data_IF_033015521658
#
_entry.id   IF_033015521658
#
_cell.length_a   1.000
_cell.length_b   1.000
_cell.length_c   1.000
_cell.angle_alpha   90.00
_cell.angle_beta   90.00
_cell.angle_gamma   90.00
#
_symmetry.space_group_name_H-M   'P 1'
#
loop_
_entity.id
_entity.type
_entity.pdbx_description
1 polymer ?
#
# COMPACT_ATOMS: atom_id res chain seq x y z
N UNK A 1 -29.86 -29.62 -30.89
CA UNK A 1 -28.85 -29.26 -31.27
C UNK A 1 -28.45 -27.77 -30.61
N UNK A 2 -27.84 -27.37 -29.53
CA UNK A 2 -27.77 -26.35 -28.78
C UNK A 2 -26.25 -26.04 -29.00
N UNK A 3 -26.02 -24.75 -29.37
CA UNK A 3 -24.39 -24.40 -29.58
C UNK A 3 -24.15 -23.59 -28.56
N UNK A 4 -23.47 -23.96 -27.81
CA UNK A 4 -23.08 -22.61 -26.56
C UNK A 4 -21.91 -22.36 -26.91
N UNK A 5 -22.86 -20.67 -26.50
CA UNK A 5 -21.53 -19.70 -27.33
C UNK A 5 -20.81 -19.58 -26.10
N UNK A 6 -19.80 -19.80 -25.81
CA UNK A 6 -18.81 -19.29 -24.98
C UNK A 6 -18.51 -17.60 -25.56
N UNK A 7 -18.79 -17.06 -24.33
CA UNK A 7 -18.35 -15.57 -24.59
C UNK A 7 -17.73 -15.37 -24.32
N UNK A 8 -16.47 -14.97 -24.65
CA UNK A 8 -15.11 -15.10 -24.54
C UNK A 8 -15.17 -13.58 -24.46
N UNK A 9 -14.86 -13.11 -22.88
CA UNK A 9 -14.38 -12.06 -22.14
C UNK A 9 -13.21 -11.53 -23.17
N UNK A 10 -13.11 -10.47 -23.62
CA UNK A 10 -11.82 -10.03 -23.47
C UNK A 10 -11.29 -9.27 -22.85
N UNK A 11 -10.06 -9.03 -22.07
CA UNK A 11 -9.62 -8.29 -21.12
C UNK A 11 -9.21 -6.99 -21.66
N UNK A 12 -9.92 -5.84 -21.03
CA UNK A 12 -10.06 -4.60 -21.34
C UNK A 12 -8.47 -4.08 -21.04
N UNK A 13 -8.28 -3.47 -21.96
CA UNK A 13 -7.20 -2.98 -21.72
C UNK A 13 -7.47 -1.46 -21.37
N UNK A 14 -6.90 -1.87 -19.61
CA UNK A 14 -6.95 -0.42 -18.84
C UNK A 14 -6.34 0.73 -19.56
N UNK A 15 -6.82 2.04 -19.49
CA UNK A 15 -5.73 3.26 -20.27
C UNK A 15 -4.80 3.06 -18.96
N UNK A 16 -3.69 3.94 -19.39
CA UNK A 16 -2.54 4.42 -18.79
C UNK A 16 -2.88 5.08 -17.19
N UNK A 17 -3.43 5.91 -17.41
CA UNK A 17 -4.02 7.02 -15.98
C UNK A 17 -4.74 5.94 -15.14
N UNK A 18 -5.60 5.26 -15.92
CA UNK A 18 -6.80 4.19 -15.05
C UNK A 18 -5.62 2.85 -13.96
N UNK A 19 -4.77 2.52 -15.30
CA UNK A 19 -3.86 1.69 -14.27
C UNK A 19 -2.73 2.33 -13.60
N UNK A 20 -2.49 3.38 -13.58
CA UNK A 20 -1.67 3.92 -12.83
C UNK A 20 -2.26 4.38 -11.19
N UNK A 21 -3.87 4.67 -11.64
CA UNK A 21 -4.64 4.90 -10.23
C UNK A 21 -4.89 3.35 -9.87
N UNK A 22 -5.20 2.54 -10.42
CA UNK A 22 -5.26 1.07 -10.03
C UNK A 22 -4.00 0.94 -8.69
N UNK A 23 -2.78 0.94 -9.48
CA UNK A 23 -1.63 0.44 -8.56
C UNK A 23 -1.40 1.06 -7.47
N UNK A 24 -1.29 2.63 -7.90
CA UNK A 24 -1.76 3.31 -6.22
C UNK A 24 -2.54 2.98 -5.48
N UNK A 25 -4.00 2.31 -5.91
CA UNK A 25 -4.12 1.56 -5.02
C UNK A 25 -4.30 0.46 -4.41
N UNK A 26 -3.44 -0.28 -5.11
CA UNK A 26 -3.25 -1.58 -4.72
C UNK A 26 -1.40 -0.85 -3.47
N UNK A 27 -0.77 -0.28 -4.56
CA UNK A 27 0.32 0.30 -2.86
C UNK A 27 -0.21 0.35 -1.74
N UNK A 28 -1.11 1.82 -1.99
CA UNK A 28 -1.57 2.11 -0.57
C UNK A 28 -2.10 0.97 0.44
N UNK A 29 -2.74 0.05 -0.42
CA UNK A 29 -3.38 -1.02 0.38
C UNK A 29 -2.19 -2.04 1.25
N UNK A 30 -0.85 -1.99 0.01
CA UNK A 30 0.13 -3.03 1.07
C UNK A 30 0.88 -2.12 1.96
N UNK A 31 0.92 -0.89 2.34
CA UNK A 31 1.64 -0.05 2.65
C UNK A 31 0.65 -0.04 4.57
N UNK A 32 -0.44 -0.48 4.27
CA UNK A 32 -1.35 -0.36 5.17
C UNK A 32 -1.23 -1.91 6.16
N UNK A 33 -0.47 -2.49 5.85
CA UNK A 33 -0.13 -4.22 5.75
C UNK A 33 -1.26 -4.77 6.23
N UNK A 34 -0.99 -6.47 6.38
CA UNK A 34 -1.42 -7.67 6.26
C UNK A 34 -2.85 -7.73 6.91
N UNK A 35 -2.70 -6.67 8.17
CA UNK A 35 -3.62 -6.42 9.30
C UNK A 35 -5.05 -5.51 9.08
N UNK A 36 -4.97 -4.99 7.89
CA UNK A 36 -5.96 -3.83 7.88
C UNK A 36 -6.79 -3.87 6.59
N UNK A 37 -8.17 -4.16 7.28
CA UNK A 37 -9.20 -4.10 6.30
C UNK A 37 -10.16 -3.28 6.39
N UNK A 38 -9.89 -3.02 5.15
CA UNK A 38 -11.05 -2.07 4.60
C UNK A 38 -12.15 -1.97 4.50
N UNK A 39 -13.42 -1.35 5.20
CA UNK A 39 -14.86 -1.52 4.57
C UNK A 39 -14.96 -1.43 3.42
N UNK A 40 -16.31 -1.61 2.54
CA UNK A 40 -16.56 -0.89 1.33
C UNK A 40 -17.36 -0.08 1.58
N UNK A 41 -17.41 0.55 0.50
CA UNK A 41 -18.91 1.52 0.30
C UNK A 41 -20.38 1.01 0.22
N UNK A 42 -20.68 1.41 0.83
CA UNK A 42 -22.18 0.48 0.85
C UNK A 42 -22.09 -0.17 2.09
N UNK A 43 -20.98 -0.37 3.01
CA UNK A 43 -21.18 -2.05 4.26
C UNK A 43 -21.76 -1.19 5.03
N UNK A 44 -22.58 -2.12 6.20
CA UNK A 44 -22.95 -1.44 7.43
C UNK A 44 -21.89 -2.18 8.47
N UNK A 45 -21.73 -0.82 9.08
CA UNK A 45 -20.24 -0.58 10.12
C UNK A 45 -20.89 0.01 11.22
N UNK A 46 -19.91 -0.37 12.47
CA UNK A 46 -20.32 0.18 13.40
C UNK A 46 -19.23 1.17 14.28
N UNK A 47 -19.27 2.20 14.23
CA UNK A 47 -18.13 3.98 14.33
C UNK A 47 -18.44 3.64 16.12
N UNK A 48 -17.28 3.36 16.72
CA UNK A 48 -17.31 3.20 18.18
C UNK A 48 -15.91 4.46 18.64
N UNK A 49 -16.55 5.89 18.87
CA UNK A 49 -15.89 7.03 19.30
C UNK A 49 -14.69 6.94 20.48
N UNK A 50 -15.27 5.70 21.43
CA UNK A 50 -13.84 5.22 22.22
C UNK A 50 -12.75 5.46 21.53
N UNK A 51 -12.92 4.35 19.98
CA UNK A 51 -12.08 3.80 19.11
C UNK A 51 -10.96 4.94 18.90
N UNK A 52 -12.04 6.33 18.12
CA UNK A 52 -11.33 7.39 17.00
C UNK A 52 -10.83 7.90 18.47
N UNK A 53 -11.31 8.39 19.97
CA UNK A 53 -10.74 9.07 20.85
C UNK A 53 -9.04 8.55 21.05
N UNK A 54 -8.90 7.05 21.42
CA UNK A 54 -7.76 6.02 21.66
C UNK A 54 -6.53 6.41 20.52
N UNK A 55 -7.21 6.30 19.36
CA UNK A 55 -6.38 6.73 18.26
C UNK A 55 -6.02 8.29 18.15
N UNK A 56 -6.72 9.21 18.26
CA UNK A 56 -6.26 10.25 18.35
C UNK A 56 -5.65 10.20 19.44
N UNK A 57 -5.78 10.25 20.78
CA UNK A 57 -4.93 10.48 22.10
C UNK A 57 -3.69 9.68 21.76
N UNK A 58 -3.28 8.51 21.43
CA UNK A 58 -2.38 8.03 21.16
C UNK A 58 -1.54 9.01 19.72
N UNK A 59 -2.07 9.17 18.61
CA UNK A 59 -1.27 9.97 17.84
C UNK A 59 -0.73 11.97 18.68
N UNK A 60 -1.66 12.06 19.44
CA UNK A 60 -0.99 13.40 20.38
C UNK A 60 -0.06 13.27 20.87
N UNK A 61 -0.51 11.87 21.90
CA UNK A 61 0.94 11.37 22.89
C UNK A 61 2.01 10.94 22.30
N UNK A 62 2.14 10.31 21.33
CA UNK A 62 3.44 10.08 20.39
C UNK A 62 3.87 11.89 20.22
N UNK A 63 3.12 12.34 19.77
CA UNK A 63 3.86 14.18 19.20
C UNK A 63 4.14 14.89 20.89
N UNK A 64 3.69 14.90 21.83
CA UNK A 64 3.79 15.55 22.93
C UNK A 64 4.41 14.91 24.06
N UNK A 65 5.08 14.79 24.98
CA UNK A 65 5.90 14.08 25.83
C UNK A 65 4.97 14.52 27.52
N UNK A 66 4.22 15.76 27.57
CA UNK A 66 3.79 16.38 28.26
C UNK A 66 2.27 16.62 28.22
N UNK A 67 1.58 15.41 28.20
CA UNK A 67 -0.41 15.88 28.41
C UNK A 67 -0.79 14.83 29.74
N UNK A 68 0.14 15.24 31.29
CA UNK A 68 -0.11 14.66 32.62
C UNK A 68 -2.09 15.50 32.67
N UNK A 69 -2.80 14.38 33.33
CA UNK A 69 -4.04 14.54 33.76
C UNK A 69 -5.11 15.72 33.44
N UNK A 70 -4.80 16.61 32.14
CA UNK A 70 -6.03 17.06 31.83
C UNK A 70 -7.38 16.91 31.24
N UNK A 71 -6.53 15.76 30.27
CA UNK A 71 -7.97 14.82 29.58
C UNK A 71 -8.50 14.31 30.32
N UNK A 72 -8.41 13.67 31.36
CA UNK A 72 -9.28 12.54 32.48
C UNK A 72 -10.63 13.43 32.93
N UNK A 73 -9.99 14.47 32.80
CA UNK A 73 -11.41 15.61 33.94
C UNK A 73 -12.45 16.07 32.78
N UNK A 74 -12.02 16.36 31.73
CA UNK A 74 -13.34 16.60 30.47
C UNK A 74 -14.44 15.63 30.85
N UNK A 75 -15.58 16.33 31.57
CA UNK A 75 -17.06 15.86 31.69
C UNK A 75 -17.49 15.71 30.43
N UNK A 76 -18.07 14.97 29.89
CA UNK A 76 -18.88 14.35 28.44
C UNK A 76 -20.24 15.89 28.17
N UNK A 77 -19.16 16.57 27.35
CA UNK A 77 -20.54 17.44 26.79
C UNK A 77 -21.87 17.36 26.10
N UNK A 78 -21.39 15.73 25.91
CA UNK A 78 -22.61 15.43 24.65
C UNK A 78 -22.87 13.52 25.83
N UNK A 79 -24.30 13.25 25.22
CA UNK A 79 -24.93 12.15 25.20
C UNK A 79 -24.57 11.55 24.27
N UNK A 80 -22.94 10.82 24.04
CA UNK A 80 -22.92 10.20 22.78
C UNK A 80 -23.16 8.66 22.46
N UNK A 81 -23.72 7.97 21.73
CA UNK A 81 -23.64 5.92 22.14
C UNK A 81 -22.34 6.08 21.86
N UNK A 82 -22.05 4.31 22.87
CA UNK A 82 -21.23 3.73 22.80
C UNK A 82 -20.58 3.20 21.56
N UNK A 83 -21.58 2.90 20.56
CA UNK A 83 -21.72 2.64 19.22
C UNK A 83 -22.66 3.49 18.22
N UNK A 84 -22.17 3.67 16.71
CA UNK A 84 -23.63 4.00 15.91
C UNK A 84 -23.19 3.05 15.13
N UNK A 85 -24.65 2.83 14.57
CA UNK A 85 -24.62 2.22 13.45
C UNK A 85 -24.70 2.76 12.20
N UNK A 86 -23.51 2.91 11.05
CA UNK A 86 -23.41 3.61 9.69
C UNK A 86 -23.43 2.60 8.59
N UNK A 87 -24.13 3.76 7.62
CA UNK A 87 -23.57 3.13 6.56
C UNK A 87 -21.85 3.76 6.05
N UNK A 88 -21.16 3.29 4.92
CA UNK A 88 -20.03 3.37 4.50
C UNK A 88 -20.44 4.53 3.40
N UNK A 89 -20.17 5.54 3.38
CA UNK A 89 -20.65 6.63 2.36
C UNK A 89 -19.21 6.83 1.59
N UNK A 90 -17.94 7.02 2.07
CA UNK A 90 -16.91 7.09 0.81
C UNK A 90 -15.69 6.31 1.43
N UNK A 91 -14.79 6.20 1.06
CA UNK A 91 -13.34 5.56 1.65
C UNK A 91 -12.56 6.41 0.47
N UNK A 92 -11.79 7.20 1.12
CA UNK A 92 -10.64 8.26 -0.07
C UNK A 92 -9.21 7.81 1.03
N UNK A 93 -8.20 6.93 0.12
CA UNK A 93 -7.08 6.80 0.33
C UNK A 93 -6.36 7.90 0.11
N UNK A 94 -5.31 8.21 1.36
CA UNK A 94 -4.71 8.99 1.50
C UNK A 94 -3.32 9.05 2.14
N UNK A 95 -2.34 9.83 1.38
CA UNK A 95 -1.11 9.67 2.06
C UNK A 95 -0.70 11.39 2.71
N UNK A 96 0.35 11.17 3.94
CA UNK A 96 0.95 12.48 4.50
C UNK A 96 2.29 12.48 3.30
N UNK A 97 2.18 13.97 3.25
CA UNK A 97 3.41 14.29 1.95
C UNK A 97 5.02 14.53 2.94
N UNK A 98 4.66 14.66 4.12
CA UNK A 98 5.92 14.95 5.24
C UNK A 98 6.66 13.54 5.55
N UNK A 99 5.58 12.87 6.21
CA UNK A 99 6.20 11.20 6.86
C UNK A 99 5.64 10.63 6.28
N UNK A 100 5.89 10.46 5.06
CA UNK A 100 4.53 8.74 4.58
C UNK A 100 3.86 8.29 4.78
N UNK A 101 3.45 9.11 5.84
CA UNK A 101 1.93 8.04 6.79
C UNK A 101 0.87 8.03 5.86
N UNK A 102 0.56 6.35 5.42
CA UNK A 102 -0.77 6.52 5.04
C UNK A 102 -2.50 6.62 6.06
N UNK A 103 -3.52 7.16 5.25
CA UNK A 103 -4.33 7.11 6.34
C UNK A 103 -5.17 7.08 5.43
N UNK A 104 -6.56 6.43 6.01
CA UNK A 104 -7.69 6.76 4.76
C UNK A 104 -8.96 7.58 5.50
N UNK A 105 -9.53 8.64 4.53
CA UNK A 105 -10.43 9.10 5.06
C UNK A 105 -11.73 8.49 4.85
N UNK A 106 -12.57 8.15 6.15
CA UNK A 106 -13.58 7.35 6.19
C UNK A 106 -15.26 8.45 5.99
N UNK A 107 -16.16 8.40 5.06
CA UNK A 107 -17.16 9.09 5.62
C UNK A 107 -18.19 8.29 5.73
N UNK A 108 -18.60 8.41 6.94
CA UNK A 108 -19.99 7.63 7.65
C UNK A 108 -21.35 8.46 7.79
N UNK A 109 -22.16 7.64 7.24
CA UNK A 109 -23.35 8.27 6.82
C UNK A 109 -24.01 7.08 8.35
N UNK A 110 -24.59 8.15 9.82
CA UNK A 110 -25.48 7.13 10.53
C UNK A 110 -26.53 6.32 10.17
N UNK A 111 -27.14 5.29 10.02
CA UNK A 111 -28.06 4.42 9.77
C UNK A 111 -29.76 5.15 10.43
N UNK A 112 -30.00 6.43 9.47
CA UNK A 112 -31.56 6.90 9.40
C UNK A 112 -32.13 6.16 8.50
N UNK A 113 -32.82 5.39 8.72
CA UNK A 113 -33.58 4.61 7.72
C UNK A 113 -34.15 5.28 6.68
N UNK A 114 -33.85 5.21 5.28
CA UNK A 114 -34.32 5.66 3.98
C UNK A 114 -33.04 6.12 3.02
N UNK A 115 -32.22 5.68 3.31
CA UNK A 115 -30.77 6.26 2.27
C UNK A 115 -29.92 5.27 1.69
N UNK A 116 -30.50 5.13 0.47
CA UNK A 116 -29.98 4.38 -0.59
C UNK A 116 -28.76 4.82 -1.30
N UNK A 117 -27.66 4.31 -0.34
CA UNK A 117 -26.08 4.65 -1.00
C UNK A 117 -25.87 3.68 -2.55
N UNK A 118 -25.15 4.46 -3.58
CA UNK A 118 -25.29 3.79 -4.67
C UNK A 118 -23.72 2.43 -4.76
N UNK A 119 -23.86 1.53 -4.52
CA UNK A 119 -22.86 0.69 -4.01
C UNK A 119 -22.15 0.63 -6.18
N UNK A 120 -20.70 0.64 -5.31
CA UNK A 120 -19.98 0.80 -6.57
C UNK A 120 -19.92 -0.65 -7.59
N UNK A 121 -19.93 -0.35 -8.50
CA UNK A 121 -20.19 -2.56 -8.92
C UNK A 121 -18.64 -2.21 -9.40
N UNK A 122 -18.81 -3.78 -8.84
CA UNK A 122 -17.50 -4.71 -8.07
C UNK A 122 -16.24 -4.07 -8.90
N UNK A 123 -15.40 -3.54 -8.26
CA UNK A 123 -13.80 -3.37 -9.25
C UNK A 123 -13.11 -4.32 -9.36
N UNK A 124 -13.47 -4.59 -10.60
CA UNK A 124 -12.67 -5.56 -11.40
C UNK A 124 -11.84 -6.02 -10.77
N UNK A 125 -11.51 -7.38 -10.32
CA UNK A 125 -10.37 -8.09 -9.48
C UNK A 125 -9.21 -8.13 -10.42
N UNK A 126 -8.60 -7.06 -10.24
CA UNK A 126 -7.76 -7.06 -11.29
C UNK A 126 -6.45 -8.20 -10.34
N UNK A 127 -6.03 -9.03 -10.75
CA UNK A 127 -5.14 -9.81 -9.75
C UNK A 127 -3.57 -9.60 -10.33
N UNK A 128 -4.01 -8.67 -11.68
CA UNK A 128 -2.41 -8.25 -12.53
C UNK A 128 -0.83 -7.85 -11.91
N UNK A 129 -0.76 -7.93 -10.04
CA UNK A 129 0.26 -7.10 -9.82
C UNK A 129 0.99 -8.49 -9.34
N UNK A 130 1.94 -8.44 -9.41
CA UNK A 130 3.21 -9.08 -8.05
C UNK A 130 4.35 -7.96 -7.14
N UNK A 131 3.99 -8.48 -6.50
CA UNK A 131 4.58 -7.57 -5.07
C UNK A 131 5.14 -8.47 -4.12
N UNK A 132 6.18 -7.95 -3.30
CA UNK A 132 6.83 -8.52 -2.01
C UNK A 132 6.91 -7.41 -1.04
N UNK A 133 6.58 -7.40 0.08
CA UNK A 133 7.24 -6.69 1.15
C UNK A 133 8.20 -7.56 2.10
N UNK A 134 9.51 -6.81 2.58
CA UNK A 134 11.18 -7.28 2.78
C UNK A 134 11.37 -5.95 4.33
N UNK A 135 11.07 -6.75 5.45
CA UNK A 135 11.36 -5.90 6.64
C UNK A 135 13.04 -5.94 6.44
N UNK A 136 13.53 -4.29 6.77
CA UNK A 136 15.07 -4.02 6.12
C UNK A 136 15.40 -4.59 7.42
N UNK A 137 16.48 -5.21 7.03
CA UNK A 137 17.96 -5.49 8.75
C UNK A 137 19.03 -4.43 8.30
N UNK A 138 20.00 -4.65 9.50
CA UNK A 138 21.03 -3.79 9.38
C UNK A 138 21.62 -3.46 8.06
N UNK A 139 21.89 -4.67 7.35
CA UNK A 139 22.67 -4.54 6.39
C UNK A 139 22.31 -3.82 5.67
N UNK A 140 20.57 -3.80 5.22
CA UNK A 140 20.03 -2.97 4.49
C UNK A 140 20.29 -1.28 4.09
N UNK A 141 20.15 -1.19 5.74
CA UNK A 141 20.12 0.61 5.98
C UNK A 141 21.71 1.02 6.05
N UNK A 142 22.47 -0.04 6.08
CA UNK A 142 23.99 0.44 5.89
C UNK A 142 24.55 1.24 4.74
N UNK A 143 24.98 2.33 4.99
CA UNK A 143 25.77 3.46 3.73
C UNK A 143 26.74 3.09 2.81
N UNK A 144 27.05 1.80 3.17
CA UNK A 144 28.25 0.82 2.06
C UNK A 144 27.64 0.13 1.79
N UNK A 145 26.69 -0.73 2.44
CA UNK A 145 25.64 -1.62 1.65
C UNK A 145 24.71 -1.42 0.65
N UNK A 146 23.91 -2.30 0.17
CA UNK A 146 23.16 -2.26 -0.99
C UNK A 146 22.08 -3.10 -0.20
N UNK A 147 20.62 -3.30 -1.24
CA UNK A 147 19.41 -3.67 -0.59
C UNK A 147 19.70 -5.17 -1.34
N UNK A 148 19.40 -6.72 -0.28
CA UNK A 148 19.73 -7.89 -1.06
C UNK A 148 18.10 -8.33 -1.02
N UNK A 149 17.70 -8.87 -2.34
CA UNK A 149 16.86 -9.10 -2.17
C UNK A 149 16.46 -10.90 -2.18
N UNK A 150 15.27 -11.17 -1.77
CA UNK A 150 15.54 -12.70 -1.13
C UNK A 150 14.91 -13.35 -3.06
N UNK A 151 15.84 -14.44 -3.13
CA UNK A 151 15.64 -14.80 -4.82
C UNK A 151 13.94 -14.60 -5.50
N UNK A 152 13.14 -15.44 -4.46
CA UNK A 152 11.85 -15.93 -4.95
C UNK A 152 10.72 -13.83 -5.39
N UNK A 153 11.89 -13.30 -4.26
CA UNK A 153 11.10 -11.85 -4.84
C UNK A 153 11.54 -11.27 -5.85
N UNK A 154 12.68 -11.08 -6.07
CA UNK A 154 13.11 -11.31 -7.34
C UNK A 154 12.47 -11.54 -8.65
N UNK A 155 12.51 -13.03 -9.03
CA UNK A 155 12.10 -13.79 -9.62
C UNK A 155 10.76 -13.49 -9.88
N UNK A 156 10.10 -13.29 -8.62
CA UNK A 156 8.68 -12.98 -8.99
C UNK A 156 8.04 -11.53 -9.47
N UNK A 157 8.76 -10.48 -8.75
CA UNK A 157 8.39 -9.12 -8.91
C UNK A 157 9.44 -8.20 -9.95
N UNK A 158 10.76 -8.85 -10.17
CA UNK A 158 11.57 -7.79 -10.97
C UNK A 158 11.59 -8.33 -12.54
N UNK A 159 11.41 -7.88 -13.69
CA UNK A 159 12.09 -8.51 -15.00
C UNK A 159 13.25 -9.06 -14.81
N UNK A 160 13.08 -9.84 -15.95
CA UNK A 160 14.73 -10.91 -16.14
C UNK A 160 15.83 -10.25 -16.83
N UNK A 161 16.44 -10.92 -15.84
CA UNK A 161 17.90 -10.04 -16.28
C UNK A 161 18.49 -10.83 -17.52
N UNK A 162 19.18 -10.48 -18.44
CA UNK A 162 19.92 -11.02 -19.70
C UNK A 162 21.33 -11.49 -18.74
N UNK A 163 20.91 -13.18 -18.89
CA UNK A 163 21.62 -13.86 -18.03
C UNK A 163 23.23 -13.82 -19.00
N UNK A 164 22.81 -13.39 -20.04
CA UNK A 164 24.46 -13.80 -21.65
C UNK A 164 25.45 -12.49 -20.93
N UNK A 165 25.39 -11.81 -19.77
CA UNK A 165 26.40 -11.05 -19.07
C UNK A 165 27.32 -11.40 -18.22
N UNK A 166 28.62 -11.17 -18.63
CA UNK A 166 29.08 -11.43 -17.70
C UNK A 166 29.03 -11.21 -15.63
N UNK A 167 28.14 -10.29 -15.35
CA UNK A 167 27.81 -9.78 -14.71
C UNK A 167 26.43 -9.00 -14.64
N UNK A 168 25.12 -9.92 -14.57
CA UNK A 168 23.83 -9.74 -15.38
C UNK A 168 22.97 -8.44 -14.61
N UNK A 169 22.76 -7.32 -14.98
CA UNK A 169 22.53 -6.60 -14.08
C UNK A 169 21.19 -5.08 -15.09
N UNK A 170 20.05 -4.58 -14.62
CA UNK A 170 19.14 -4.31 -15.37
C UNK A 170 19.28 -2.46 -14.40
N UNK A 171 18.24 -1.43 -15.26
CA UNK A 171 18.21 -0.48 -14.36
C UNK A 171 16.37 -0.89 -14.22
N UNK A 172 16.08 -0.59 -12.99
CA UNK A 172 14.72 -0.82 -12.13
C UNK A 172 14.59 0.79 -12.10
N UNK A 173 13.50 1.65 -13.03
CA UNK A 173 12.97 2.94 -12.61
C UNK A 173 11.23 2.52 -11.65
N UNK A 174 10.77 3.30 -10.66
CA UNK A 174 9.83 2.93 -9.74
C UNK A 174 9.48 4.17 -9.59
N UNK A 175 7.79 4.35 -9.68
CA UNK A 175 7.68 5.23 -8.55
C UNK A 175 7.13 5.11 -7.36
N UNK A 176 7.03 5.51 -6.59
CA UNK A 176 7.06 6.42 -5.03
C UNK A 176 5.17 5.89 -4.55
N UNK A 177 4.74 5.99 -3.77
CA UNK A 177 2.91 6.89 -3.39
C UNK A 177 2.74 7.84 -3.90
N UNK A 178 3.94 8.86 -4.18
CA UNK A 178 3.94 10.44 -4.20
C UNK A 178 3.69 10.89 -5.78
N UNK A 179 4.29 9.99 -6.54
CA UNK A 179 4.90 9.59 -7.62
C UNK A 179 6.18 10.10 -8.20
N UNK A 180 7.26 9.93 -7.28
CA UNK A 180 8.54 10.29 -7.31
C UNK A 180 9.12 9.39 -7.79
N UNK A 181 9.70 9.12 -8.82
CA UNK A 181 10.75 8.11 -9.54
C UNK A 181 11.90 7.99 -9.02
N UNK A 182 11.79 6.80 -8.47
CA UNK A 182 13.43 6.38 -8.34
C UNK A 182 14.25 5.21 -9.18
N UNK A 183 15.40 5.53 -9.10
CA UNK A 183 15.99 4.50 -10.09
C UNK A 183 17.08 3.57 -9.48
N UNK A 184 16.97 2.31 -9.62
CA UNK A 184 17.71 1.26 -8.72
C UNK A 184 18.57 0.56 -10.08
N UNK A 185 19.83 -0.09 -9.83
CA UNK A 185 20.38 -0.68 -10.60
C UNK A 185 20.50 -2.16 -9.53
N UNK A 186 19.51 -3.22 -10.69
CA UNK A 186 19.21 -4.66 -9.74
C UNK A 186 20.78 -5.50 -10.82
N UNK A 187 21.29 -6.17 -9.80
CA UNK A 187 22.36 -6.79 -10.43
C UNK A 187 22.18 -8.16 -9.90
N UNK A 188 22.75 -9.23 -10.21
CA UNK A 188 22.64 -10.42 -10.00
C UNK A 188 24.07 -11.02 -9.33
N UNK A 189 25.04 -11.29 -8.28
CA UNK A 189 26.15 -11.10 -8.47
C UNK A 189 26.82 -12.03 -7.16
N UNK A 190 28.24 -12.71 -7.08
CA UNK A 190 28.73 -12.93 -6.08
C UNK A 190 28.72 -14.48 -6.34
N UNK A 191 29.44 -15.33 -5.38
CA UNK A 191 29.36 -17.05 -5.63
C UNK A 191 28.48 -17.50 -5.63
N UNK A 192 27.10 -17.21 -4.88
CA UNK A 192 26.04 -17.31 -4.31
C UNK A 192 25.35 -17.09 -5.38
N UNK A 193 25.26 -16.32 -6.03
CA UNK A 193 24.68 -15.33 -7.32
C UNK A 193 23.38 -14.80 -6.41
N UNK A 194 23.59 -13.97 -5.84
CA UNK A 194 22.46 -12.82 -5.05
C UNK A 194 21.99 -11.63 -5.63
N UNK A 195 20.49 -11.68 -5.60
CA UNK A 195 20.14 -10.25 -6.28
C UNK A 195 20.52 -9.43 -5.70
N UNK A 196 20.77 -8.45 -5.72
CA UNK A 196 20.57 -6.73 -5.34
C UNK A 196 20.42 -5.76 -5.98
N UNK A 197 19.73 -4.42 -5.18
CA UNK A 197 20.12 -3.36 -5.53
C UNK A 197 20.96 -2.75 -4.96
N UNK A 198 22.00 -2.14 -6.09
CA UNK A 198 23.34 -1.71 -5.86
C UNK A 198 23.16 0.38 -5.77
N UNK A 199 23.22 0.67 -6.75
CA UNK A 199 22.82 2.02 -7.08
C UNK A 199 21.40 2.57 -6.84
N UNK A 200 21.24 4.02 -6.33
CA UNK A 200 19.78 4.30 -6.27
C UNK A 200 19.19 4.05 -4.48
N UNK A 201 19.80 2.31 -4.15
CA UNK A 201 19.16 2.30 -3.05
C UNK A 201 19.49 3.18 -1.63
N UNK A 202 20.64 3.11 -1.25
CA UNK A 202 20.97 4.47 -0.47
C UNK A 202 20.26 5.49 -0.37
N UNK A 203 20.37 6.41 -1.87
CA UNK A 203 19.58 7.54 -1.87
C UNK A 203 18.08 7.54 -1.42
N UNK A 204 17.53 6.02 -1.93
CA UNK A 204 16.19 6.06 -1.42
C UNK A 204 15.95 6.14 0.12
N UNK A 205 16.63 5.09 0.59
CA UNK A 205 16.59 4.79 2.13
C UNK A 205 16.66 6.08 3.08
N UNK A 206 18.26 6.88 2.43
CA UNK A 206 17.78 8.38 3.21
C UNK A 206 17.12 9.07 2.64
N UNK A 207 16.48 9.34 1.75
CA UNK A 207 15.44 10.36 0.82
C UNK A 207 13.86 9.62 2.18
N UNK A 208 13.76 8.68 2.29
CA UNK A 208 12.81 8.03 2.82
C UNK A 208 13.06 7.73 4.68
N UNK A 209 14.21 7.96 4.88
CA UNK A 209 14.66 7.52 6.41
C UNK A 209 14.52 6.64 6.68
N UNK A 210 14.63 5.53 6.18
CA UNK A 210 14.21 4.31 6.77
C UNK A 210 15.92 3.62 7.82
N UNK A 211 15.20 2.98 8.33
CA UNK A 211 15.76 2.07 9.49
C UNK A 211 15.93 0.89 9.17
N UNK A 212 16.70 -0.23 10.12
CA UNK A 212 16.42 -1.07 10.12
C UNK A 212 14.76 -1.55 11.02
N UNK A 213 13.98 -2.71 10.53
CA UNK A 213 12.84 -3.12 10.90
C UNK A 213 11.68 -2.34 10.53
N UNK A 214 12.25 -1.48 9.18
CA UNK A 214 11.10 -0.61 8.42
C UNK A 214 10.49 -1.90 7.53
N UNK A 215 9.87 -1.33 6.58
CA UNK A 215 9.17 -2.51 5.45
C UNK A 215 9.01 -2.01 4.30
N UNK A 216 9.81 -2.14 3.78
CA UNK A 216 9.83 -2.17 1.81
C UNK A 216 9.17 -3.02 1.08
N UNK A 217 8.02 -2.11 0.50
CA UNK A 217 7.48 -2.84 -0.50
C UNK A 217 7.60 -3.03 -1.81
N UNK A 218 7.54 -3.67 -2.81
CA UNK A 218 7.52 -3.01 -4.22
C UNK A 218 6.39 -4.09 -5.00
N UNK A 219 5.61 -3.56 -6.09
CA UNK A 219 4.60 -4.15 -6.52
C UNK A 219 4.86 -3.66 -8.39
N UNK A 220 4.87 -4.73 -9.59
CA UNK A 220 5.02 -4.43 -10.70
C UNK A 220 3.40 -4.98 -11.61
N UNK A 221 2.85 -3.88 -12.18
CA UNK A 221 1.97 -4.71 -12.93
C UNK A 221 2.51 -5.80 -13.99
N UNK A 222 1.44 -6.46 -14.23
CA UNK A 222 2.05 -7.83 -15.33
C UNK A 222 0.50 -8.00 -16.01
N UNK A 223 1.11 -7.06 -17.44
CA UNK A 223 0.51 -7.37 -18.92
C UNK A 223 0.30 -8.44 -18.98
N UNK A 224 -0.89 -9.47 -19.45
CA UNK A 224 -1.35 -10.56 -20.02
C UNK A 224 -1.71 -10.56 -21.33
N UNK A 225 -0.33 -10.44 -21.85
CA UNK A 225 -0.38 -10.56 -23.53
C UNK A 225 -1.22 -11.63 -23.99
N UNK A 226 -2.81 -10.82 -24.80
CA UNK A 226 -3.76 -11.97 -25.00
C UNK A 226 -3.06 -13.40 -25.87
N UNK A 227 -2.55 -14.28 -25.74
CA UNK A 227 -2.37 -15.54 -26.78
C UNK A 227 -3.03 -15.52 -27.73
#
# INVERSE_FOLDING_TARGET
MASDQIMHVQPEVLDIDETNNYLNGQLWKLCAGPLFHTPKVGDKVYYFPQGHIEQTIFFYLLLVTSFNDELCQLKPIFDIPSKICCNVFSINPKVENNTNEIYAEVALLPDTSDVEIPIPKNENNIQNINYFTKVLNASDTCKTGGFFLYKRHAMKCLPLLDMSQLTPSQEIIAKDIHGHEWIFKHTLRGTSKRHLFTCGWNEFAKGKKLVAGDSFVFLRYIYLLPF
#
